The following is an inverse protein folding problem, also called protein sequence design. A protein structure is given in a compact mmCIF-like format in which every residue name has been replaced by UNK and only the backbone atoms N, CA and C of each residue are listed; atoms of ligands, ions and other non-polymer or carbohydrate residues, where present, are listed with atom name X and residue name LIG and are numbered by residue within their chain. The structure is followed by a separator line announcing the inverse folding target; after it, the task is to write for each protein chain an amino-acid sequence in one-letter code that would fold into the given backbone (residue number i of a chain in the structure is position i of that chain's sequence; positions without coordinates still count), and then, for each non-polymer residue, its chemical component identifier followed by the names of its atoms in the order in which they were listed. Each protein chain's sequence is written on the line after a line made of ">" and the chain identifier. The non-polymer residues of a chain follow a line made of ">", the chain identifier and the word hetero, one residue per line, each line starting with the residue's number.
data_IF_964702335693
#
_entry.id   IF_964702335693
#
_cell.length_a   1.000
_cell.length_b   1.000
_cell.length_c   1.000
_cell.angle_alpha   90.00
_cell.angle_beta   90.00
_cell.angle_gamma   90.00
#
_symmetry.space_group_name_H-M   'P 1'
#
loop_
_entity.id
_entity.type
_entity.pdbx_description
1 polymer ?
#
# COMPACT_ATOMS: atom_id res chain seq x y z
N UNK A 1 -72.52 59.82 42.36
CA UNK A 1 -72.15 58.27 43.02
C UNK A 1 -70.72 57.71 42.15
N UNK A 2 -69.69 57.60 42.71
CA UNK A 2 -68.76 56.89 41.95
C UNK A 2 -68.65 55.48 42.25
N UNK A 3 -68.68 54.62 41.07
CA UNK A 3 -68.37 53.32 41.58
C UNK A 3 -66.85 52.75 41.05
N UNK A 4 -66.18 52.33 41.96
CA UNK A 4 -65.11 51.42 41.19
C UNK A 4 -65.30 49.80 40.81
N UNK A 5 -65.35 49.31 39.51
CA UNK A 5 -65.36 48.19 39.06
C UNK A 5 -63.96 47.34 39.15
N UNK A 6 -64.26 46.70 40.07
CA UNK A 6 -62.57 45.14 39.99
C UNK A 6 -62.81 44.72 38.69
N UNK A 7 -61.57 44.97 37.83
CA UNK A 7 -61.46 43.97 36.54
C UNK A 7 -60.56 43.24 36.97
N UNK A 8 -60.79 41.61 37.02
CA UNK A 8 -59.97 41.01 36.94
C UNK A 8 -59.51 40.40 35.61
N UNK A 9 -58.44 40.66 35.10
CA UNK A 9 -57.52 40.34 33.91
C UNK A 9 -56.87 38.95 33.77
N UNK A 10 -57.41 37.72 33.43
CA UNK A 10 -56.51 36.30 33.29
C UNK A 10 -56.10 35.90 32.02
N UNK A 11 -54.46 36.14 32.12
CA UNK A 11 -54.15 36.08 30.74
C UNK A 11 -53.41 34.34 30.84
N UNK A 12 -53.98 33.51 30.17
CA UNK A 12 -53.74 31.84 29.50
C UNK A 12 -53.10 32.26 28.43
N UNK A 13 -51.93 31.61 28.61
CA UNK A 13 -50.93 31.70 27.45
C UNK A 13 -50.58 29.64 27.81
N UNK A 14 -51.04 29.56 26.44
CA UNK A 14 -51.23 27.78 26.43
C UNK A 14 -49.71 27.81 25.36
N UNK A 15 -48.95 26.96 26.03
CA UNK A 15 -47.97 26.75 25.47
C UNK A 15 -48.03 25.26 24.95
N UNK A 16 -48.08 24.71 23.36
CA UNK A 16 -47.91 23.37 23.07
C UNK A 16 -49.08 22.74 22.62
N UNK A 17 -49.25 22.18 21.57
CA UNK A 17 -50.35 21.69 21.20
C UNK A 17 -50.85 19.79 22.43
N UNK A 18 -52.15 19.75 22.22
CA UNK A 18 -52.79 19.01 23.43
C UNK A 18 -53.37 18.10 22.57
N UNK A 19 -53.12 16.50 23.16
CA UNK A 19 -53.58 15.73 22.20
C UNK A 19 -54.93 15.34 22.19
N UNK A 20 -55.92 15.40 21.30
CA UNK A 20 -57.30 15.53 21.42
C UNK A 20 -57.82 14.36 21.52
N UNK A 21 -57.52 12.72 20.72
CA UNK A 21 -57.77 11.79 20.97
C UNK A 21 -56.13 10.91 20.49
N UNK A 22 -56.30 9.37 21.47
CA UNK A 22 -55.64 8.77 21.40
C UNK A 22 -56.03 7.06 20.85
N UNK A 23 -55.91 6.46 19.51
CA UNK A 23 -55.94 4.74 18.79
C UNK A 23 -54.61 4.21 19.53
N UNK A 24 -54.88 3.11 19.68
CA UNK A 24 -53.85 2.02 20.25
C UNK A 24 -54.30 0.93 19.89
N UNK A 25 -53.57 0.48 19.02
CA UNK A 25 -53.86 -1.53 18.23
C UNK A 25 -52.86 -2.12 18.63
N UNK A 26 -52.52 -3.07 19.54
CA UNK A 26 -51.52 -3.98 19.85
C UNK A 26 -51.92 -5.29 19.22
N UNK A 27 -50.92 -6.35 18.97
CA UNK A 27 -51.12 -7.28 18.52
C UNK A 27 -50.15 -7.84 19.40
N UNK A 28 -50.76 -9.25 19.63
CA UNK A 28 -49.35 -10.24 20.76
C UNK A 28 -49.22 -11.38 19.94
N UNK A 29 -48.44 -11.63 20.20
CA UNK A 29 -48.31 -13.11 19.57
C UNK A 29 -48.73 -14.20 20.36
N UNK A 30 -49.08 -15.63 20.02
CA UNK A 30 -49.64 -16.85 20.82
C UNK A 30 -48.55 -17.38 21.26
N UNK A 31 -48.97 -18.54 22.22
CA UNK A 31 -47.94 -19.73 22.39
C UNK A 31 -48.21 -20.47 21.49
N UNK A 32 -47.03 -21.29 21.68
CA UNK A 32 -46.84 -23.12 20.52
C UNK A 32 -46.64 -23.96 21.84
N UNK A 33 -47.53 -24.57 21.36
CA UNK A 33 -47.34 -26.38 22.12
C UNK A 33 -47.36 -26.80 20.58
N UNK A 34 -46.48 -28.50 21.35
CA UNK A 34 -46.07 -29.16 20.72
C UNK A 34 -47.31 -30.65 20.77
N UNK A 35 -47.77 -30.11 19.59
CA UNK A 35 -48.75 -31.79 19.12
C UNK A 35 -48.35 -33.11 19.19
N UNK A 36 -47.44 -33.09 20.10
CA UNK A 36 -46.42 -34.87 20.20
C UNK A 36 -46.38 -35.65 18.71
N UNK A 37 -46.02 -34.80 17.75
CA UNK A 37 -45.73 -34.96 16.59
C UNK A 37 -44.79 -33.83 15.77
N UNK A 38 -44.06 -33.77 16.83
CA UNK A 38 -42.84 -32.55 16.43
C UNK A 38 -43.33 -31.04 15.88
N UNK A 39 -44.29 -30.69 15.67
CA UNK A 39 -45.28 -29.97 14.88
C UNK A 39 -45.18 -28.48 16.04
N UNK A 40 -44.88 -27.76 15.70
CA UNK A 40 -45.57 -26.68 17.05
C UNK A 40 -46.40 -25.54 16.12
N UNK A 41 -47.93 -26.11 17.31
CA UNK A 41 -49.53 -25.75 16.72
C UNK A 41 -49.85 -23.94 17.63
N UNK A 42 -49.67 -23.59 16.72
CA UNK A 42 -50.23 -21.79 17.20
C UNK A 42 -51.39 -21.94 18.18
N UNK A 43 -51.17 -21.64 19.31
CA UNK A 43 -52.47 -21.23 20.22
C UNK A 43 -52.53 -19.73 20.47
N UNK A 44 -53.89 -19.22 20.37
CA UNK A 44 -54.01 -17.54 21.00
C UNK A 44 -53.89 -17.96 22.47
N UNK A 45 -53.48 -16.50 22.84
CA UNK A 45 -53.31 -16.48 24.23
C UNK A 45 -54.85 -16.83 24.90
N UNK A 46 -54.70 -16.67 26.15
CA UNK A 46 -55.84 -16.31 26.75
C UNK A 46 -56.89 -15.39 27.29
N UNK A 47 -57.86 -15.33 27.09
CA UNK A 47 -58.76 -13.75 27.46
C UNK A 47 -58.37 -13.02 28.84
N UNK A 48 -57.99 -13.71 30.05
CA UNK A 48 -57.89 -13.46 31.13
C UNK A 48 -56.60 -12.65 31.10
N UNK A 49 -55.42 -12.93 30.21
CA UNK A 49 -54.17 -12.60 29.91
C UNK A 49 -54.31 -11.67 29.49
N UNK A 50 -54.90 -11.46 28.12
CA UNK A 50 -54.69 -10.63 27.15
C UNK A 50 -55.44 -9.07 28.11
N UNK A 51 -56.24 -9.01 28.62
CA UNK A 51 -57.57 -8.22 29.68
C UNK A 51 -56.30 -8.17 30.33
N UNK A 52 -54.97 -8.74 31.36
CA UNK A 52 -54.48 -8.12 31.65
C UNK A 52 -53.27 -7.28 31.46
N UNK A 53 -52.80 -7.62 29.98
CA UNK A 53 -52.55 -7.26 29.15
C UNK A 53 -52.94 -5.48 28.54
N UNK A 54 -54.31 -5.93 28.36
CA UNK A 54 -54.67 -4.48 27.80
C UNK A 54 -55.11 -3.59 29.00
N UNK A 55 -54.90 -3.70 30.17
CA UNK A 55 -55.52 -3.34 31.71
C UNK A 55 -53.80 -1.91 31.86
N UNK A 56 -52.82 -3.14 31.89
CA UNK A 56 -51.05 -2.50 32.02
C UNK A 56 -50.92 -1.18 30.84
N UNK A 57 -51.38 -1.60 29.21
CA UNK A 57 -50.78 -1.15 28.13
C UNK A 57 -51.87 0.16 28.24
N UNK A 58 -53.12 0.18 29.13
CA UNK A 58 -53.99 1.61 29.47
C UNK A 58 -53.22 2.70 29.91
N UNK A 59 -52.55 1.88 31.25
CA UNK A 59 -52.39 2.80 32.22
C UNK A 59 -50.79 3.12 31.90
N UNK A 60 -50.15 2.13 31.08
CA UNK A 60 -48.91 2.70 30.76
C UNK A 60 -49.00 4.00 29.59
N UNK A 61 -50.56 4.02 28.70
CA UNK A 61 -50.38 4.72 27.28
C UNK A 61 -51.07 5.70 28.29
N UNK A 62 -51.30 6.13 29.03
CA UNK A 62 -52.39 6.78 29.91
C UNK A 62 -53.64 7.33 28.37
N UNK A 63 -54.53 6.19 28.59
CA UNK A 63 -55.86 6.33 27.68
C UNK A 63 -56.68 7.41 28.48
N UNK A 64 -57.43 8.06 28.15
CA UNK A 64 -58.46 8.52 28.52
C UNK A 64 -59.72 8.77 28.06
N UNK A 65 -61.04 8.05 28.52
CA UNK A 65 -62.19 7.79 27.88
C UNK A 65 -63.15 9.17 28.04
N UNK A 66 -62.64 10.03 28.36
CA UNK A 66 -63.24 11.45 28.23
C UNK A 66 -62.92 11.78 26.97
N UNK A 67 -61.51 11.80 27.01
CA UNK A 67 -60.85 12.33 25.76
C UNK A 67 -61.37 11.61 24.71
N UNK A 68 -62.17 10.38 24.67
CA UNK A 68 -62.59 9.64 23.52
C UNK A 68 -61.55 8.61 22.95
N UNK A 69 -60.93 8.19 23.77
CA UNK A 69 -59.08 7.22 23.49
C UNK A 69 -59.87 6.11 22.85
N UNK A 70 -59.44 4.97 22.64
CA UNK A 70 -59.39 3.92 22.39
C UNK A 70 -58.14 3.03 22.16
N UNK A 71 -58.12 1.70 22.68
CA UNK A 71 -57.20 0.81 22.76
C UNK A 71 -57.92 -0.76 22.18
N UNK A 72 -57.24 -1.27 21.59
CA UNK A 72 -57.56 -2.75 21.08
C UNK A 72 -56.62 -3.62 21.24
N UNK A 73 -56.74 -5.26 21.56
CA UNK A 73 -55.04 -5.77 21.97
C UNK A 73 -55.91 -6.91 21.00
N UNK A 74 -55.70 -7.70 19.98
CA UNK A 74 -55.78 -8.94 19.59
C UNK A 74 -54.42 -9.66 19.59
N UNK A 75 -54.55 -11.42 19.46
CA UNK A 75 -53.34 -12.26 19.37
C UNK A 75 -53.84 -12.89 18.22
N UNK A 76 -52.51 -12.93 17.49
CA UNK A 76 -52.45 -13.04 15.90
C UNK A 76 -50.99 -14.15 15.85
N UNK A 77 -50.70 -15.01 14.97
CA UNK A 77 -49.36 -15.56 14.97
C UNK A 77 -48.23 -14.84 14.41
N UNK A 78 -47.00 -14.51 14.68
CA UNK A 78 -46.25 -13.39 14.44
C UNK A 78 -45.51 -14.35 12.89
N UNK A 79 -45.29 -13.50 11.85
CA UNK A 79 -44.42 -14.36 10.55
C UNK A 79 -43.57 -14.40 11.15
N UNK A 80 -42.60 -15.39 11.72
CA UNK A 80 -41.02 -15.67 11.94
C UNK A 80 -40.52 -15.64 10.59
N UNK A 81 -39.74 -14.55 10.02
CA UNK A 81 -38.89 -14.60 9.16
C UNK A 81 -38.26 -15.62 9.28
N UNK A 82 -38.11 -16.70 7.88
CA UNK A 82 -37.78 -17.83 7.76
C UNK A 82 -35.81 -17.15 7.58
N UNK A 83 -35.14 -17.94 8.66
CA UNK A 83 -34.39 -17.84 9.51
C UNK A 83 -33.20 -18.65 7.95
N UNK A 84 -32.93 -17.77 7.00
CA UNK A 84 -31.70 -18.57 6.10
C UNK A 84 -30.61 -18.17 6.38
N UNK A 85 -30.84 -19.57 6.69
CA UNK A 85 -28.99 -19.81 7.36
C UNK A 85 -28.20 -18.88 6.34
N UNK A 86 -26.63 -17.67 6.99
CA UNK A 86 -26.02 -17.40 5.84
C UNK A 86 -25.48 -18.51 4.96
N UNK A 87 -25.60 -18.63 3.97
CA UNK A 87 -24.88 -19.25 2.84
C UNK A 87 -23.50 -19.32 3.46
N UNK A 88 -22.79 -19.98 3.60
CA UNK A 88 -21.77 -20.85 3.50
C UNK A 88 -21.13 -19.95 2.56
N UNK A 89 -20.16 -19.16 2.49
CA UNK A 89 -19.41 -18.78 0.97
C UNK A 89 -18.87 -20.24 0.76
N UNK A 90 -19.02 -20.89 -0.50
CA UNK A 90 -18.28 -21.99 -0.89
C UNK A 90 -16.90 -22.26 -0.96
N UNK A 91 -16.34 -23.12 -1.03
CA UNK A 91 -14.64 -23.51 -0.63
C UNK A 91 -14.25 -22.98 -1.32
N UNK A 92 -14.30 -22.73 -2.69
CA UNK A 92 -14.05 -21.93 -3.66
C UNK A 92 -14.31 -20.06 -3.53
N UNK A 93 -15.45 -19.73 -2.79
CA UNK A 93 -15.53 -18.46 -2.54
C UNK A 93 -14.32 -18.00 -1.51
N UNK A 94 -14.51 -18.52 -0.28
CA UNK A 94 -13.77 -18.56 0.74
C UNK A 94 -12.51 -18.12 0.19
N UNK A 95 -11.81 -19.24 -0.46
CA UNK A 95 -10.62 -18.64 -1.34
C UNK A 95 -10.28 -17.94 -2.01
N UNK A 96 -11.29 -17.42 -2.79
CA UNK A 96 -11.51 -16.56 -3.82
C UNK A 96 -11.10 -15.17 -2.71
N UNK A 97 -12.09 -14.91 -1.89
CA UNK A 97 -11.93 -13.85 -0.76
C UNK A 97 -11.08 -13.44 -0.05
N UNK A 98 -10.21 -14.71 0.44
CA UNK A 98 -9.11 -14.73 1.03
C UNK A 98 -7.62 -14.09 0.31
N UNK A 99 -7.96 -15.12 -0.92
CA UNK A 99 -6.55 -14.86 -1.60
C UNK A 99 -6.97 -14.18 -2.80
N UNK A 100 -8.18 -13.67 -3.49
CA UNK A 100 -8.31 -12.80 -4.73
C UNK A 100 -7.72 -11.68 -5.19
N UNK A 101 -7.16 -10.76 -3.83
CA UNK A 101 -6.39 -9.61 -3.94
C UNK A 101 -4.98 -9.54 -4.35
N UNK A 102 -4.50 -10.71 -3.53
CA UNK A 102 -3.29 -11.68 -3.73
C UNK A 102 -3.14 -11.66 -5.01
N UNK A 103 -3.74 -12.93 -5.41
CA UNK A 103 -4.11 -13.07 -7.16
C UNK A 103 -3.79 -12.16 -8.29
N UNK A 104 -4.45 -11.09 -7.86
CA UNK A 104 -4.69 -9.92 -8.39
C UNK A 104 -2.69 -9.19 -8.93
N UNK A 105 -2.71 -9.13 -7.16
CA UNK A 105 -1.01 -8.27 -7.16
C UNK A 105 -0.01 -9.27 -7.91
N UNK A 106 -0.34 -10.72 -7.86
CA UNK A 106 0.67 -11.68 -8.30
C UNK A 106 0.91 -11.62 -9.63
N UNK A 107 -0.39 -11.27 -10.70
CA UNK A 107 -0.73 -11.17 -11.79
C UNK A 107 0.06 -9.77 -12.21
N UNK A 108 0.01 -8.72 -11.64
CA UNK A 108 0.60 -7.57 -12.28
C UNK A 108 1.92 -7.75 -11.64
N UNK A 109 2.62 -7.83 -10.93
CA UNK A 109 3.90 -8.60 -10.45
C UNK A 109 4.68 -9.61 -11.82
N UNK A 110 3.74 -10.57 -12.18
CA UNK A 110 4.03 -11.49 -13.30
C UNK A 110 4.26 -10.53 -14.32
N UNK A 111 3.17 -9.63 -14.45
CA UNK A 111 3.17 -9.02 -15.86
C UNK A 111 4.34 -8.50 -16.51
N UNK A 112 4.83 -7.22 -14.97
CA UNK A 112 5.44 -6.37 -14.85
C UNK A 112 6.90 -7.15 -15.16
N UNK A 113 7.04 -8.47 -14.53
CA UNK A 113 8.36 -9.20 -14.77
C UNK A 113 8.40 -9.72 -16.65
N UNK A 114 7.60 -10.54 -16.80
CA UNK A 114 7.55 -10.72 -18.14
C UNK A 114 8.08 -9.51 -19.21
N UNK A 115 7.44 -8.06 -18.69
CA UNK A 115 7.68 -7.03 -19.85
C UNK A 115 8.83 -6.32 -19.55
N UNK A 116 9.36 -6.69 -18.23
CA UNK A 116 10.73 -6.57 -17.66
C UNK A 116 11.77 -7.31 -18.54
N UNK A 117 11.31 -8.76 -18.64
CA UNK A 117 12.39 -9.51 -19.17
C UNK A 117 12.42 -9.75 -20.60
N UNK A 118 11.35 -9.20 -21.14
CA UNK A 118 11.20 -9.73 -22.89
C UNK A 118 10.93 -8.24 -23.28
N UNK A 119 10.65 -7.13 -23.00
CA UNK A 119 10.17 -5.94 -23.83
C UNK A 119 11.59 -5.10 -23.67
N UNK A 120 11.95 -4.74 -22.32
CA UNK A 120 13.14 -3.81 -21.70
C UNK A 120 14.49 -4.47 -21.60
N UNK A 121 14.94 -5.35 -21.30
CA UNK A 121 15.60 -6.17 -20.82
C UNK A 121 16.99 -6.55 -22.58
N UNK A 122 16.05 -6.63 -23.57
CA UNK A 122 16.43 -7.25 -25.12
C UNK A 122 16.85 -5.76 -25.81
N UNK A 123 15.69 -4.66 -25.45
CA UNK A 123 16.36 -3.55 -25.91
C UNK A 123 17.57 -2.45 -25.59
N UNK A 124 17.62 -2.67 -23.73
CA UNK A 124 18.64 -2.33 -23.51
C UNK A 124 20.34 -3.11 -23.75
N UNK A 125 20.19 -4.24 -23.99
CA UNK A 125 21.17 -5.13 -24.40
C UNK A 125 21.60 -4.82 -25.85
N UNK A 126 20.32 -4.26 -26.68
CA UNK A 126 20.81 -3.66 -28.04
C UNK A 126 20.97 -2.14 -27.86
N UNK A 127 21.13 -1.03 -26.83
CA UNK A 127 21.61 -0.23 -27.09
C UNK A 127 23.18 0.34 -26.12
N UNK A 128 23.15 -0.34 -25.15
CA UNK A 128 24.15 -1.04 -24.64
C UNK A 128 25.35 -1.30 -25.83
N UNK A 129 26.20 -0.76 -26.56
CA UNK A 129 27.22 -1.82 -27.79
C UNK A 129 28.71 -2.39 -26.58
N UNK A 130 27.81 -3.86 -27.10
CA UNK A 130 28.60 -4.75 -25.74
C UNK A 130 30.18 -4.41 -25.41
N UNK A 131 30.03 -3.95 -24.16
CA UNK A 131 31.02 -4.39 -23.13
C UNK A 131 31.06 -5.76 -22.45
N UNK A 132 31.25 -6.92 -22.97
CA UNK A 132 31.19 -8.24 -21.86
C UNK A 132 32.42 -7.99 -21.30
N UNK A 133 32.12 -7.83 -20.28
CA UNK A 133 33.25 -7.76 -18.85
C UNK A 133 33.63 -8.99 -19.05
N UNK A 134 34.94 -9.10 -19.94
CA UNK A 134 36.10 -9.71 -19.49
C UNK A 134 36.47 -8.64 -18.53
N UNK A 135 36.29 -9.75 -17.32
CA UNK A 135 37.19 -9.36 -15.96
C UNK A 135 38.32 -9.52 -16.47
N UNK A 136 38.73 -8.24 -16.95
CA UNK A 136 40.50 -7.63 -16.44
C UNK A 136 40.23 -7.54 -14.96
N UNK A 137 40.92 -8.57 -14.64
CA UNK A 137 41.21 -8.39 -13.47
C UNK A 137 42.37 -7.76 -13.14
N UNK A 138 42.61 -6.37 -12.62
CA UNK A 138 43.56 -5.58 -12.86
C UNK A 138 44.24 -6.07 -11.28
N UNK A 139 45.55 -5.80 -11.16
CA UNK A 139 46.29 -5.90 -9.93
C UNK A 139 46.53 -7.12 -8.91
N UNK A 140 46.95 -8.34 -9.42
CA UNK A 140 47.24 -9.35 -8.55
C UNK A 140 48.47 -9.50 -8.51
N UNK A 141 49.58 -9.30 -7.91
CA UNK A 141 50.81 -9.86 -8.20
C UNK A 141 50.73 -11.39 -7.49
N UNK A 142 50.93 -12.12 -8.56
CA UNK A 142 50.94 -13.67 -8.15
C UNK A 142 52.42 -14.24 -7.49
N UNK A 143 52.79 -15.07 -6.48
CA UNK A 143 53.83 -15.20 -6.10
C UNK A 143 53.99 -16.99 -7.60
N UNK A 144 54.82 -17.40 -8.09
CA UNK A 144 55.13 -18.10 -9.18
C UNK A 144 56.26 -18.97 -8.72
N UNK A 145 56.07 -19.87 -8.62
CA UNK A 145 57.41 -21.15 -8.42
C UNK A 145 58.37 -21.11 -9.71
N UNK A 146 59.87 -20.46 -9.75
CA UNK A 146 60.25 -20.62 -10.99
C UNK A 146 60.92 -21.97 -10.99
N UNK A 147 61.25 -22.38 -12.54
CA UNK A 147 61.88 -23.79 -12.64
C UNK A 147 63.05 -24.35 -11.97
N UNK A 148 63.84 -23.33 -11.06
CA UNK A 148 64.61 -23.49 -9.83
C UNK A 148 64.23 -23.50 -8.91
N UNK A 149 63.23 -23.72 -8.46
CA UNK A 149 62.49 -23.79 -7.13
C UNK A 149 62.39 -22.73 -6.27
N UNK A 150 62.73 -21.22 -7.14
CA UNK A 150 62.56 -19.80 -6.37
C UNK A 150 60.95 -19.03 -6.42
N UNK A 151 60.81 -18.69 -5.63
CA UNK A 151 59.49 -18.00 -5.84
C UNK A 151 59.98 -16.64 -6.05
N UNK A 152 58.80 -16.28 -7.61
CA UNK A 152 59.09 -15.07 -8.72
C UNK A 152 57.94 -14.67 -8.20
N UNK A 153 57.81 -13.30 -8.07
CA UNK A 153 56.74 -12.18 -8.44
C UNK A 153 55.99 -11.84 -9.76
N UNK A 154 55.02 -12.53 -10.10
CA UNK A 154 54.73 -11.84 -11.33
C UNK A 154 54.10 -10.74 -11.07
N UNK A 155 54.43 -9.20 -12.32
CA UNK A 155 53.49 -8.49 -12.09
C UNK A 155 52.35 -8.50 -13.03
N UNK A 156 50.94 -8.67 -12.99
CA UNK A 156 50.17 -8.65 -13.82
C UNK A 156 49.68 -7.82 -14.84
N UNK A 157 50.20 -6.41 -14.40
CA UNK A 157 50.27 -5.05 -15.35
C UNK A 157 51.15 -4.84 -16.35
N UNK A 158 52.31 -5.73 -16.30
CA UNK A 158 53.71 -5.64 -16.93
C UNK A 158 54.18 -6.65 -17.28
N UNK A 159 53.93 -7.66 -16.94
CA UNK A 159 55.01 -9.26 -17.87
C UNK A 159 56.26 -9.20 -16.70
N UNK A 160 56.04 -8.28 -15.94
CA UNK A 160 57.57 -8.07 -15.32
C UNK A 160 58.01 -9.19 -13.89
N UNK A 161 58.74 -9.89 -14.59
CA UNK A 161 59.11 -11.01 -13.37
C UNK A 161 60.09 -10.51 -12.53
N UNK A 162 60.18 -10.09 -11.53
CA UNK A 162 61.10 -9.63 -9.90
C UNK A 162 61.18 -11.09 -9.02
N UNK A 163 62.44 -11.07 -9.19
CA UNK A 163 63.18 -12.33 -8.35
C UNK A 163 63.92 -11.55 -7.24
N UNK A 164 64.70 -12.15 -6.01
CA UNK A 164 64.96 -12.16 -4.96
C UNK A 164 65.93 -12.50 -5.09
N UNK A 165 67.32 -11.58 -5.08
CA UNK A 165 68.92 -12.57 -4.51
C UNK A 165 69.19 -12.89 -3.21
N UNK A 166 70.20 -13.49 -2.83
CA UNK A 166 70.10 -13.88 -1.69
C UNK A 166 70.83 -13.00 -0.30
N UNK A 167 70.59 -11.94 -1.33
CA UNK A 167 71.34 -10.76 -0.49
C UNK A 167 69.66 -9.53 -0.04
N UNK A 168 68.58 -10.34 -0.34
CA UNK A 168 67.22 -9.69 -0.17
C UNK A 168 67.38 -8.35 -1.57
N UNK A 169 67.76 -8.43 -2.40
CA UNK A 169 67.29 -7.63 -3.08
C UNK A 169 66.84 -7.81 -4.64
N UNK A 170 65.25 -7.14 -4.95
CA UNK A 170 64.83 -7.25 -6.11
C UNK A 170 65.39 -7.35 -7.21
N UNK A 171 65.55 -8.37 -8.74
CA UNK A 171 66.26 -8.34 -9.82
C UNK A 171 64.97 -8.14 -10.49
N UNK A 172 65.13 -7.51 -12.02
CA UNK A 172 63.81 -8.15 -12.79
C UNK A 172 65.09 -8.94 -13.81
N UNK A 173 63.83 -10.24 -13.92
CA UNK A 173 64.45 -11.08 -15.14
C UNK A 173 63.72 -10.87 -16.72
N UNK A 174 64.72 -11.15 -17.23
CA UNK A 174 64.47 -10.49 -19.44
C UNK A 174 64.53 -11.53 -19.50
N UNK A 175 63.35 -12.44 -19.94
CA UNK A 175 63.22 -13.81 -20.62
C UNK A 175 64.04 -13.59 -22.12
N UNK A 176 65.04 -14.15 -22.15
CA UNK A 176 65.20 -13.77 -23.62
C UNK A 176 64.79 -14.78 -24.54
N UNK A 177 64.17 -14.74 -25.48
CA UNK A 177 63.55 -16.02 -26.32
C UNK A 177 64.22 -16.16 -27.40
N UNK A 178 65.64 -17.65 -28.02
CA UNK A 178 65.35 -17.48 -28.67
C UNK A 178 64.84 -18.22 -30.04
N UNK A 179 65.04 -18.42 -31.16
CA UNK A 179 64.39 -18.42 -32.38
C UNK A 179 65.46 -19.59 -32.92
N UNK A 180 64.01 -20.37 -33.91
CA UNK A 180 64.12 -21.66 -34.53
C UNK A 180 63.90 -22.94 -33.77
N UNK A 181 63.61 -23.85 -34.09
CA UNK A 181 63.57 -24.29 -35.85
C UNK A 181 62.17 -25.26 -36.21
N UNK A 182 62.03 -25.45 -37.60
CA UNK A 182 61.11 -26.07 -38.15
C UNK A 182 60.63 -27.33 -37.77
N UNK A 183 59.11 -27.68 -38.04
CA UNK A 183 58.68 -29.23 -38.70
C UNK A 183 56.67 -29.07 -38.78
N UNK A 184 57.02 -29.47 -40.72
CA UNK A 184 55.26 -28.69 -40.92
C UNK A 184 54.52 -29.33 -40.35
N UNK A 185 53.36 -29.85 -40.89
CA UNK A 185 52.36 -30.02 -41.90
C UNK A 185 50.51 -28.96 -41.71
N UNK A 186 50.83 -28.53 -43.01
CA UNK A 186 49.43 -27.86 -43.53
C UNK A 186 48.32 -28.04 -43.26
N UNK A 187 47.95 -26.43 -43.68
CA UNK A 187 47.18 -25.98 -44.73
C UNK A 187 45.18 -26.21 -44.18
N UNK A 188 44.68 -25.39 -44.05
CA UNK A 188 43.83 -24.98 -44.95
C UNK A 188 42.54 -23.84 -44.22
N UNK A 189 43.05 -22.08 -44.44
CA UNK A 189 41.40 -21.02 -44.43
C UNK A 189 41.02 -21.66 -45.82
N UNK A 190 39.58 -20.94 -45.92
CA UNK A 190 39.38 -19.80 -46.00
C UNK A 190 38.04 -18.85 -45.21
N UNK A 191 38.09 -17.61 -44.84
CA UNK A 191 37.81 -16.41 -45.29
C UNK A 191 36.13 -16.10 -45.05
N UNK A 192 35.70 -14.54 -45.17
CA UNK A 192 35.87 -13.52 -45.50
C UNK A 192 35.63 -12.38 -44.41
N UNK A 193 36.23 -11.65 -44.02
CA UNK A 193 36.56 -10.13 -44.86
C UNK A 193 34.96 -9.82 -45.20
N UNK A 194 35.11 -8.62 -45.32
CA UNK A 194 35.70 -7.27 -44.51
C UNK A 194 34.77 -5.55 -44.50
N UNK A 195 35.29 -4.72 -43.42
CA UNK A 195 35.13 -3.05 -44.27
C UNK A 195 33.82 -2.70 -44.87
N UNK A 196 33.43 -1.04 -44.27
CA UNK A 196 33.57 -0.05 -43.71
C UNK A 196 33.01 0.34 -43.74
N UNK A 197 32.74 1.72 -42.98
CA UNK A 197 33.01 2.78 -43.23
C UNK A 197 31.95 3.81 -42.76
N UNK A 198 31.56 4.85 -41.55
CA UNK A 198 31.45 5.67 -41.18
C UNK A 198 31.16 6.80 -42.74
N UNK A 199 30.91 8.50 -41.94
CA UNK A 199 30.37 8.58 -41.04
C UNK A 199 29.02 10.02 -41.41
N UNK A 200 28.47 10.75 -40.25
CA UNK A 200 27.54 12.01 -40.08
C UNK A 200 26.81 12.08 -39.52
N UNK A 201 27.09 12.72 -37.82
CA UNK A 201 27.33 13.75 -37.90
C UNK A 201 25.55 15.09 -37.99
N UNK A 202 25.41 16.23 -36.77
CA UNK A 202 25.09 16.67 -36.58
C UNK A 202 24.25 16.87 -35.38
N UNK A 203 23.91 17.90 -34.23
CA UNK A 203 24.50 19.24 -34.03
C UNK A 203 25.03 19.22 -32.28
N UNK A 204 25.92 19.68 -31.53
CA UNK A 204 26.08 21.19 -30.94
C UNK A 204 25.68 21.16 -29.22
N UNK A 205 26.12 21.45 -28.48
CA UNK A 205 26.61 22.05 -28.34
C UNK A 205 27.69 21.94 -26.89
N UNK A 206 29.39 22.59 -26.79
CA UNK A 206 30.41 22.76 -25.88
C UNK A 206 29.70 23.64 -24.87
N UNK A 207 29.53 23.90 -23.65
CA UNK A 207 30.88 24.58 -23.38
C UNK A 207 31.22 24.27 -21.72
N UNK A 208 32.31 23.32 -21.12
CA UNK A 208 33.72 23.79 -20.83
C UNK A 208 33.50 24.56 -19.22
N UNK A 209 34.47 23.99 -18.75
CA UNK A 209 34.42 23.82 -16.97
C UNK A 209 34.92 25.38 -17.07
N UNK A 210 34.87 26.02 -15.49
CA UNK A 210 35.72 26.30 -14.69
C UNK A 210 35.28 26.45 -12.94
N UNK A 211 36.19 25.92 -12.57
CA UNK A 211 36.37 26.06 -11.24
C UNK A 211 35.98 26.71 -9.52
N UNK A 212 35.45 25.84 -8.92
CA UNK A 212 35.52 25.85 -7.72
C UNK A 212 36.80 26.83 -7.20
N UNK A 213 36.18 27.95 -7.06
CA UNK A 213 36.56 29.04 -5.38
C UNK A 213 36.79 30.55 -5.54
N UNK A 214 35.31 30.16 -5.04
CA UNK A 214 35.51 31.82 -4.29
C UNK A 214 33.93 32.37 -3.82
N UNK A 215 33.52 33.10 -2.49
CA UNK A 215 32.46 33.17 -2.27
C UNK A 215 30.85 32.90 -1.65
N UNK A 216 31.47 33.06 -0.25
CA UNK A 216 30.41 32.16 0.71
C UNK A 216 28.67 33.66 -0.21
N UNK A 217 27.70 33.45 -0.26
CA UNK A 217 26.61 34.06 -0.16
C UNK A 217 25.95 34.30 -1.10
N UNK A 218 24.73 33.26 -1.65
CA UNK A 218 23.41 33.70 -2.28
C UNK A 218 22.65 32.45 -1.96
N UNK A 219 22.27 32.45 -0.99
CA UNK A 219 20.94 31.10 -0.47
C UNK A 219 20.01 32.12 -1.37
N UNK A 220 19.15 31.41 -2.54
CA UNK A 220 18.46 31.23 -3.78
C UNK A 220 16.90 31.93 -3.29
N UNK A 221 16.78 33.64 -3.21
CA UNK A 221 15.33 33.90 -3.01
C UNK A 221 13.95 33.11 -3.32
N UNK A 222 14.27 31.61 -4.08
CA UNK A 222 13.16 30.54 -4.00
C UNK A 222 13.11 29.63 -2.79
N UNK A 223 14.38 29.97 -1.84
CA UNK A 223 13.66 29.86 -0.87
C UNK A 223 12.86 30.40 0.37
N UNK A 224 13.04 31.44 0.10
CA UNK A 224 12.38 32.71 1.06
C UNK A 224 10.90 32.59 0.38
N UNK A 225 10.72 32.55 -0.81
CA UNK A 225 9.08 32.44 -1.38
C UNK A 225 8.26 31.61 -0.66
N UNK A 226 9.00 30.18 -0.63
CA UNK A 226 8.69 29.43 -0.66
C UNK A 226 8.20 28.76 0.99
N UNK A 227 9.28 29.62 1.73
CA UNK A 227 8.65 29.52 3.54
C UNK A 227 8.00 30.75 3.75
N UNK A 228 7.69 31.85 2.88
CA UNK A 228 6.36 32.79 2.91
C UNK A 228 4.85 32.10 2.37
N UNK A 229 5.10 31.19 1.73
CA UNK A 229 3.69 30.57 0.76
C UNK A 229 3.13 29.47 1.48
N UNK A 230 4.69 28.42 2.59
CA UNK A 230 4.23 28.10 3.21
C UNK A 230 3.21 28.55 4.71
N UNK A 231 4.12 29.31 5.25
CA UNK A 231 3.34 30.23 6.32
C UNK A 231 2.04 31.19 6.44
N UNK A 232 1.71 31.37 5.43
CA UNK A 232 -0.04 31.74 4.82
C UNK A 232 -0.60 30.63 4.43
N UNK A 233 -0.47 29.74 4.04
CA UNK A 233 -1.15 28.43 3.98
C UNK A 233 -1.97 27.27 4.60
N UNK A 234 -0.48 27.29 5.73
CA UNK A 234 -0.73 25.93 6.44
C UNK A 234 -0.46 26.59 7.98
N UNK A 235 -1.33 27.25 8.48
CA UNK A 235 -1.01 27.75 10.19
C UNK A 235 -0.86 26.45 10.37
N UNK A 236 -1.82 25.49 10.96
CA UNK A 236 -2.36 24.55 11.69
C UNK A 236 -0.55 23.39 11.61
N UNK A 237 0.21 23.21 10.95
CA UNK A 237 1.51 22.97 10.35
C UNK A 237 2.46 23.55 11.09
N UNK A 238 2.45 24.87 11.78
CA UNK A 238 3.15 25.74 12.71
C UNK A 238 2.76 24.94 14.11
N UNK A 239 1.50 24.84 13.84
CA UNK A 239 1.05 24.37 15.65
C UNK A 239 1.72 23.16 16.16
N UNK A 240 1.55 21.90 14.83
CA UNK A 240 1.83 21.16 15.50
C UNK A 240 3.56 20.68 15.77
N UNK A 241 4.76 21.65 15.23
CA UNK A 241 5.72 21.38 15.09
C UNK A 241 5.95 22.07 16.50
N UNK A 242 5.52 23.21 16.90
CA UNK A 242 5.31 23.97 18.45
C UNK A 242 5.23 23.02 19.55
N UNK A 243 3.68 22.16 19.26
CA UNK A 243 3.54 21.26 20.18
C UNK A 243 4.34 20.13 20.45
N UNK A 244 5.23 19.46 18.90
CA UNK A 244 6.21 18.59 19.28
C UNK A 244 7.16 18.72 20.20
N UNK A 245 7.56 20.51 20.16
CA UNK A 245 8.91 20.63 20.89
C UNK A 245 8.36 21.06 22.34
N UNK A 246 7.09 21.08 22.70
CA UNK A 246 6.69 21.05 23.94
C UNK A 246 6.26 19.72 24.49
N UNK A 247 6.17 18.57 23.79
CA UNK A 247 6.15 17.15 24.36
C UNK A 247 7.26 16.34 24.57
N UNK A 248 8.29 17.01 24.00
CA UNK A 248 9.47 16.03 23.83
C UNK A 248 10.76 16.85 24.55
N UNK A 249 10.07 17.32 25.90
CA UNK A 249 10.88 17.51 26.98
C UNK A 249 10.34 16.80 28.51
#
# INVERSE_FOLDING_TARGET
>A
VNYEISRKQRLQRKRGGTVRRLFVAIQVDGTYKDDGSGNMVFTPRDREELAQLEALARSAVGIDEERGDRIEIVSRPFVQPEVVPPEEPGLVETLLDRYGRYLETVLWVLLGTVVLMFGVRPLITRLLPGGAAQAVQPQRTAVVVGADGKPLLVHGASGTLVTVDERGQPVVVQAEVPAGEAGAAESRTPAAAGEAKAPQTTAEEDHELVDLDKVAGKVKASLVNEVADILERYPEEAVRVIRSWLHSN
#
